data_IF_515890057387
#
_entry.id   IF_515890057387
#
_cell.length_a   1.000
_cell.length_b   1.000
_cell.length_c   1.000
_cell.angle_alpha   90.00
_cell.angle_beta   90.00
_cell.angle_gamma   90.00
#
_symmetry.space_group_name_H-M   'P 1'
#
loop_
_entity.id
_entity.type
_entity.pdbx_description
1 polymer ?
#
# COMPACT_ATOMS: atom_id res chain seq x y z
N UNK A 1 -19.61 33.24 -4.07
CA UNK A 1 -18.44 31.88 -4.70
C UNK A 1 -16.94 31.67 -3.75
N UNK A 2 -16.30 32.64 -3.83
CA UNK A 2 -14.88 32.53 -2.68
C UNK A 2 -15.47 32.21 -1.51
N UNK A 3 -16.42 32.33 -0.53
CA UNK A 3 -16.83 32.22 0.65
C UNK A 3 -16.87 30.26 0.90
N UNK A 4 -17.42 30.09 -0.17
CA UNK A 4 -17.99 28.45 -0.05
C UNK A 4 -16.81 27.46 -0.17
N UNK A 5 -15.62 28.10 -1.11
CA UNK A 5 -14.50 27.25 -1.51
C UNK A 5 -13.69 27.53 -0.38
N UNK A 6 -13.62 28.65 0.32
CA UNK A 6 -12.42 29.32 1.54
C UNK A 6 -13.05 27.74 2.64
N UNK A 7 -14.27 27.85 2.92
CA UNK A 7 -14.55 26.86 3.77
C UNK A 7 -14.59 25.66 3.49
N UNK A 8 -15.07 24.99 2.12
CA UNK A 8 -14.65 23.60 2.19
C UNK A 8 -12.96 23.60 1.97
N UNK A 9 -11.93 24.43 1.69
CA UNK A 9 -10.74 24.64 2.20
C UNK A 9 -10.37 24.13 3.19
N UNK A 10 -11.20 24.80 4.35
CA UNK A 10 -10.74 24.97 5.50
C UNK A 10 -11.10 23.58 6.32
N UNK A 11 -12.16 22.90 5.81
CA UNK A 11 -12.69 21.73 6.56
C UNK A 11 -11.53 20.63 5.41
N UNK A 12 -11.35 20.51 4.55
CA UNK A 12 -10.03 19.09 4.40
C UNK A 12 -8.76 19.49 5.03
N UNK A 13 -8.64 20.71 5.25
CA UNK A 13 -7.13 20.93 5.83
C UNK A 13 -7.36 20.52 7.44
N UNK A 14 -8.59 20.70 7.64
CA UNK A 14 -8.86 20.15 9.57
C UNK A 14 -9.12 18.31 9.29
N UNK A 15 -9.73 18.39 8.57
CA UNK A 15 -9.90 16.71 8.40
C UNK A 15 -8.04 15.92 7.92
N UNK A 16 -7.23 16.48 7.27
CA UNK A 16 -6.01 16.36 6.89
C UNK A 16 -5.09 16.58 8.26
N UNK A 17 -5.28 18.01 8.94
CA UNK A 17 -5.05 17.83 10.56
C UNK A 17 -5.40 16.31 11.54
N UNK A 18 -6.58 16.34 11.46
CA UNK A 18 -7.09 15.27 12.57
C UNK A 18 -6.11 14.05 12.49
N UNK A 19 -6.34 13.25 10.89
CA UNK A 19 -5.73 12.42 10.15
C UNK A 19 -4.48 11.82 10.89
N UNK A 20 -3.65 13.38 10.43
CA UNK A 20 -2.12 13.17 10.58
C UNK A 20 -1.60 13.09 12.53
N UNK A 21 -2.56 13.68 13.35
CA UNK A 21 -2.35 13.37 14.63
C UNK A 21 -2.94 11.69 15.09
N UNK A 22 -3.69 11.06 14.33
CA UNK A 22 -4.29 10.21 15.00
C UNK A 22 -3.64 9.17 14.01
N UNK A 23 -2.88 8.98 13.24
CA UNK A 23 -1.71 8.44 12.91
C UNK A 23 -0.51 8.36 13.76
N UNK A 24 0.03 9.80 14.40
CA UNK A 24 0.88 9.69 15.27
C UNK A 24 0.76 8.76 16.43
N UNK A 25 -0.28 8.98 16.58
CA UNK A 25 -1.13 8.58 18.34
C UNK A 25 -1.46 7.11 18.24
N UNK A 26 -2.11 6.70 17.32
CA UNK A 26 -2.45 4.82 16.78
C UNK A 26 -0.58 4.42 16.72
N UNK A 27 0.34 5.48 16.24
CA UNK A 27 1.54 4.25 16.19
C UNK A 27 2.56 4.33 17.27
N UNK A 28 2.36 5.44 17.93
CA UNK A 28 3.03 5.47 19.19
C UNK A 28 2.36 4.87 20.25
N UNK A 29 1.12 4.56 20.24
CA UNK A 29 0.83 4.56 21.83
C UNK A 29 -0.30 3.19 21.27
N UNK A 30 -0.60 2.84 20.50
CA UNK A 30 -1.30 1.77 19.44
C UNK A 30 -2.68 1.96 19.35
N UNK A 31 -4.04 1.50 18.75
CA UNK A 31 -5.35 1.68 18.57
C UNK A 31 -5.98 1.82 19.85
N UNK A 32 -5.79 0.99 20.54
CA UNK A 32 -6.49 0.70 21.68
C UNK A 32 -6.41 1.70 22.76
N UNK A 33 -5.22 2.16 22.61
CA UNK A 33 -4.90 3.17 24.14
C UNK A 33 -5.20 4.83 23.54
N UNK A 34 -5.68 4.77 22.38
CA UNK A 34 -6.24 6.42 21.47
C UNK A 34 -7.58 6.68 21.57
N UNK A 35 -8.15 7.34 22.08
CA UNK A 35 -9.47 7.74 21.96
C UNK A 35 -9.49 9.46 21.31
N UNK A 36 -10.58 9.61 20.16
CA UNK A 36 -11.55 10.56 20.01
C UNK A 36 -11.26 12.13 20.97
N UNK A 37 -11.39 11.33 21.95
CA UNK A 37 -10.65 12.97 22.88
C UNK A 37 -9.14 13.27 22.68
N UNK A 38 -8.64 12.46 22.98
CA UNK A 38 -7.13 12.16 22.95
C UNK A 38 -6.25 13.29 21.73
N UNK A 39 -7.09 12.53 20.27
CA UNK A 39 -7.04 13.06 19.22
C UNK A 39 -7.32 14.51 18.78
N UNK A 40 -8.35 15.13 19.58
CA UNK A 40 -8.63 16.18 19.57
C UNK A 40 -7.84 17.41 20.74
N UNK A 41 -7.62 16.43 21.45
CA UNK A 41 -6.78 17.42 22.17
C UNK A 41 -5.33 17.56 22.05
N UNK A 42 -4.79 16.71 21.04
CA UNK A 42 -3.71 17.11 20.41
C UNK A 42 -3.23 18.14 19.35
N UNK A 43 -4.81 18.05 18.67
CA UNK A 43 -4.93 18.71 17.88
C UNK A 43 -5.43 20.69 17.91
N UNK A 44 -5.67 20.37 19.26
CA UNK A 44 -6.28 22.04 20.34
C UNK A 44 -7.85 21.96 19.84
N UNK A 45 -9.00 21.10 19.78
CA UNK A 45 -10.27 21.07 19.13
C UNK A 45 -10.79 20.17 20.18
N UNK A 46 -12.19 20.64 19.58
CA UNK A 46 -13.62 19.50 20.77
C UNK A 46 -13.43 18.04 20.51
N UNK A 47 -13.36 17.17 21.24
CA UNK A 47 -14.09 16.15 20.82
C UNK A 47 -15.66 16.02 19.92
N UNK A 48 -16.04 16.84 20.24
CA UNK A 48 -17.36 17.12 19.01
C UNK A 48 -16.89 17.88 17.68
N UNK A 49 -16.26 18.37 17.68
CA UNK A 49 -15.45 19.01 16.31
C UNK A 49 -14.98 17.68 15.69
N UNK A 50 -14.62 16.98 16.01
CA UNK A 50 -13.87 15.61 15.65
C UNK A 50 -15.10 14.73 14.90
N UNK A 51 -15.86 14.34 15.65
CA UNK A 51 -17.41 13.97 15.41
C UNK A 51 -18.23 14.56 14.32
N UNK A 52 -17.97 15.47 14.31
CA UNK A 52 -18.68 16.18 12.58
C UNK A 52 -17.61 15.48 11.60
N UNK A 53 -16.37 15.05 11.43
CA UNK A 53 -16.04 14.33 10.39
C UNK A 53 -15.91 13.11 10.96
N UNK A 54 -15.99 12.40 11.99
CA UNK A 54 -15.60 11.26 11.98
C UNK A 54 -16.83 10.52 12.83
N UNK A 55 -17.52 9.56 12.35
CA UNK A 55 -18.53 9.06 14.04
C UNK A 55 -17.93 8.01 14.61
N UNK A 56 -16.77 7.84 14.51
CA UNK A 56 -16.38 6.83 16.19
C UNK A 56 -14.55 6.59 15.62
N UNK A 57 -13.89 5.92 16.44
CA UNK A 57 -12.34 6.04 16.33
C UNK A 57 -12.66 4.95 15.12
N UNK A 58 -13.18 4.12 15.08
CA UNK A 58 -12.97 3.33 14.30
C UNK A 58 -12.79 3.44 12.25
N UNK A 59 -13.98 4.52 12.35
CA UNK A 59 -14.37 5.34 11.10
C UNK A 59 -12.74 6.30 10.87
N UNK A 60 -12.47 6.80 11.84
CA UNK A 60 -10.65 7.38 12.05
C UNK A 60 -9.99 6.79 11.14
N UNK A 61 -9.88 5.75 11.69
CA UNK A 61 -8.80 4.60 11.39
C UNK A 61 -8.99 4.08 10.09
N UNK A 62 -10.61 3.57 9.44
CA UNK A 62 -10.35 3.48 8.21
C UNK A 62 -10.06 4.30 6.97
N UNK A 63 -10.76 5.64 7.55
CA UNK A 63 -10.21 6.96 6.52
C UNK A 63 -8.68 6.89 6.28
N UNK A 64 -8.05 6.60 7.52
CA UNK A 64 -6.48 6.88 7.47
C UNK A 64 -6.03 6.13 6.75
N UNK A 65 -6.65 4.30 6.83
CA UNK A 65 -6.23 3.14 5.97
C UNK A 65 -6.02 3.74 4.49
N UNK A 66 -7.55 4.40 3.79
CA UNK A 66 -7.73 4.63 3.12
C UNK A 66 -6.96 5.68 2.14
N UNK A 67 -6.47 6.57 2.92
CA UNK A 67 -5.70 7.82 2.50
C UNK A 67 -4.42 7.17 2.12
N UNK A 68 -3.84 6.31 3.23
CA UNK A 68 -2.63 5.60 2.92
C UNK A 68 -2.91 4.75 1.81
N UNK A 69 -3.41 3.62 1.54
CA UNK A 69 -3.42 3.12 0.35
C UNK A 69 -3.73 4.22 -0.78
N UNK A 70 -4.49 5.36 -0.80
CA UNK A 70 -4.39 6.11 -1.82
C UNK A 70 -3.13 6.53 -2.22
N UNK A 71 -2.12 6.90 -1.37
CA UNK A 71 -1.04 7.37 -1.42
C UNK A 71 -0.09 5.77 -2.21
N UNK A 72 -0.46 5.08 -2.22
CA UNK A 72 0.23 3.86 -2.12
C UNK A 72 0.09 4.00 -4.00
N UNK A 73 -1.32 3.67 -4.09
CA UNK A 73 -2.26 3.96 -5.29
C UNK A 73 -1.58 4.88 -6.59
N UNK A 74 -1.21 6.30 -5.95
CA UNK A 74 -0.88 7.35 -6.87
C UNK A 74 0.76 6.71 -7.23
N UNK A 75 1.11 6.03 -6.55
CA UNK A 75 2.54 5.67 -6.74
C UNK A 75 2.71 4.69 -8.10
N UNK A 76 2.06 3.52 -8.11
CA UNK A 76 1.51 2.53 -9.05
C UNK A 76 0.63 2.88 -10.07
N UNK A 77 0.55 4.08 -9.88
CA UNK A 77 -0.46 4.30 -11.71
C UNK A 77 0.87 5.27 -12.10
N UNK A 78 1.95 6.21 -11.69
CA UNK A 78 2.75 6.17 -12.25
C UNK A 78 3.98 5.30 -13.09
N UNK A 79 3.79 3.94 -12.32
CA UNK A 79 4.07 2.95 -12.53
C UNK A 79 3.52 2.56 -14.39
N UNK A 80 2.07 2.74 -13.86
CA UNK A 80 1.06 1.71 -15.12
C UNK A 80 1.36 2.49 -16.27
N UNK A 81 2.40 3.41 -16.83
CA UNK A 81 2.66 4.30 -18.24
C UNK A 81 3.92 2.81 -18.67
N UNK A 82 4.57 1.93 -17.94
CA UNK A 82 5.65 1.10 -18.21
C UNK A 82 5.00 0.04 -19.20
N UNK A 83 4.88 -0.51 -20.87
CA UNK A 83 4.11 -1.46 -21.31
C UNK A 83 4.70 -3.23 -20.88
N UNK A 84 5.87 -3.37 -20.77
CA UNK A 84 6.44 -4.96 -20.35
C UNK A 84 5.62 -4.71 -18.86
N UNK A 85 4.68 -5.73 -19.21
CA UNK A 85 4.54 -6.52 -17.39
C UNK A 85 5.27 -6.99 -16.45
N UNK A 86 6.18 -7.32 -17.35
CA UNK A 86 7.65 -7.93 -16.00
C UNK A 86 8.38 -6.43 -15.84
N UNK A 87 8.85 -5.91 -16.58
CA UNK A 87 9.09 -4.31 -16.02
C UNK A 87 8.32 -3.40 -14.90
N UNK A 88 7.33 -3.62 -15.40
CA UNK A 88 5.92 -3.48 -14.37
C UNK A 88 6.18 -3.74 -13.14
N UNK A 89 6.12 -5.10 -12.74
CA UNK A 89 6.51 -6.11 -11.71
C UNK A 89 7.33 -5.56 -11.00
N UNK A 90 8.69 -5.94 -12.03
CA UNK A 90 9.70 -5.43 -10.77
C UNK A 90 9.58 -4.18 -10.22
N UNK A 91 9.25 -3.00 -10.81
CA UNK A 91 9.17 -1.59 -10.16
C UNK A 91 7.81 -1.61 -9.56
N UNK A 92 7.30 -2.22 -9.42
CA UNK A 92 5.99 -2.23 -7.93
C UNK A 92 6.52 -3.15 -7.02
N UNK A 93 7.20 -3.99 -6.75
CA UNK A 93 8.12 -4.20 -6.10
C UNK A 93 8.67 -3.83 -5.37
N UNK A 94 9.68 -3.06 -6.06
CA UNK A 94 10.37 -2.05 -5.68
C UNK A 94 9.84 -0.56 -4.94
N UNK A 95 9.09 0.03 -5.80
CA UNK A 95 8.26 1.02 -4.91
C UNK A 95 7.32 0.72 -3.69
N UNK A 96 6.33 -0.66 -3.59
CA UNK A 96 6.71 -0.91 -2.45
C UNK A 96 6.82 -0.95 -1.33
N UNK A 97 8.21 -1.77 -1.07
CA UNK A 97 9.59 -1.45 -0.42
C UNK A 97 9.96 -0.10 -0.38
N UNK A 98 9.95 0.59 -0.84
CA UNK A 98 10.16 2.12 -1.21
C UNK A 98 9.30 3.28 0.29
N UNK A 99 7.97 2.49 -0.56
CA UNK A 99 7.30 3.35 0.01
C UNK A 99 7.01 2.49 1.98
N UNK A 100 7.18 1.70 2.23
CA UNK A 100 6.78 1.09 3.68
C UNK A 100 8.01 2.02 4.20
N UNK A 101 9.44 1.99 3.15
CA UNK A 101 10.68 2.59 4.22
C UNK A 101 10.34 3.94 4.72
N UNK A 102 9.61 4.80 3.32
CA UNK A 102 9.58 6.29 3.87
C UNK A 102 9.04 6.11 4.49
N UNK A 103 7.66 6.06 4.54
CA UNK A 103 6.16 5.80 5.45
C UNK A 103 5.92 4.69 6.48
N UNK A 104 7.14 4.55 7.35
CA UNK A 104 7.11 3.47 8.21
C UNK A 104 5.39 3.46 8.80
N UNK A 105 4.88 4.65 9.71
CA UNK A 105 3.82 5.22 10.01
C UNK A 105 2.62 4.42 9.60
N UNK A 106 2.40 4.88 7.95
CA UNK A 106 1.57 4.96 7.36
C UNK A 106 1.64 3.29 7.19
N UNK A 107 2.53 1.89 6.25
CA UNK A 107 2.61 1.11 6.18
C UNK A 107 2.40 0.36 7.95
N UNK A 108 2.64 0.79 8.84
CA UNK A 108 2.52 -0.26 10.10
C UNK A 108 0.65 0.08 10.69
N UNK A 109 -0.23 1.17 10.16
CA UNK A 109 -0.97 1.13 10.07
C UNK A 109 -2.05 0.35 9.24
N UNK A 110 -1.38 0.03 8.08
CA UNK A 110 -2.05 -0.07 6.82
C UNK A 110 -2.13 -1.71 6.83
N UNK A 111 -1.09 -2.51 7.59
CA UNK A 111 -0.82 -3.89 7.57
C UNK A 111 -0.15 -4.59 8.75
N UNK A 112 0.11 -3.54 9.78
CA UNK A 112 0.07 -4.35 10.87
C UNK A 112 -0.27 -4.10 12.17
N UNK A 113 -1.90 -3.25 11.86
CA UNK A 113 -2.56 -2.81 13.17
C UNK A 113 -3.93 -3.79 13.27
N UNK A 114 -4.00 -4.87 14.06
CA UNK A 114 -5.47 -5.40 14.07
C UNK A 114 -6.96 -4.88 13.48
N UNK A 115 -7.71 -4.92 12.47
CA UNK A 115 -8.60 -4.49 12.16
C UNK A 115 -10.04 -5.24 12.48
N UNK A 116 -10.86 -4.39 13.21
CA UNK A 116 -12.31 -4.44 13.65
C UNK A 116 -13.26 -4.90 11.71
N UNK A 117 -13.16 -6.48 11.33
CA UNK A 117 -14.26 -6.20 10.22
C UNK A 117 -15.25 -5.55 10.88
N UNK A 118 -16.17 -4.80 10.13
CA UNK A 118 -17.36 -4.59 9.92
C UNK A 118 -18.11 -5.16 9.25
N UNK A 119 -17.82 -5.93 8.96
CA UNK A 119 -18.82 -6.81 7.65
C UNK A 119 -18.80 -6.13 5.99
N UNK A 120 -19.64 -7.06 4.90
CA UNK A 120 -19.51 -6.54 3.91
C UNK A 120 -19.68 -4.87 3.60
N UNK A 121 -20.31 -4.08 4.48
CA UNK A 121 -20.78 -2.61 4.76
C UNK A 121 -19.00 -2.33 5.56
N UNK A 122 -17.74 -2.20 5.43
CA UNK A 122 -16.62 -1.90 5.44
C UNK A 122 -16.71 -0.72 4.56
N UNK A 123 -16.88 0.21 5.52
CA UNK A 123 -17.06 1.91 4.65
C UNK A 123 -15.24 2.17 4.39
N UNK A 124 -14.95 1.38 2.70
CA UNK A 124 -13.86 1.88 2.18
C UNK A 124 -14.35 2.84 1.13
N UNK A 125 -13.44 4.23 1.16
CA UNK A 125 -13.46 4.90 -0.29
C UNK A 125 -12.98 4.13 -1.40
N UNK A 126 -12.64 3.19 -1.17
CA UNK A 126 -11.96 2.56 -2.05
C UNK A 126 -12.73 1.54 -2.78
N UNK A 127 -12.86 1.54 -4.24
CA UNK A 127 -13.52 0.35 -4.81
C UNK A 127 -12.50 -0.82 -5.17
N UNK A 128 -13.22 -1.99 -4.06
CA UNK A 128 -12.09 -3.02 -4.28
C UNK A 128 -12.16 -3.66 -5.49
N UNK A 129 -10.94 -4.33 -6.05
CA UNK A 129 -10.86 -5.18 -7.43
C UNK A 129 -10.73 -4.24 -8.44
N UNK A 130 -11.00 -2.66 -8.67
CA UNK A 130 -10.93 -1.79 -9.38
C UNK A 130 -9.09 -1.53 -9.78
N UNK A 131 -8.73 -1.81 -10.59
CA UNK A 131 -6.89 -1.70 -10.64
C UNK A 131 -6.72 -0.04 -10.43
N UNK A 132 -7.33 0.92 -10.64
CA UNK A 132 -7.59 2.26 -10.75
C UNK A 132 -7.81 2.99 -9.38
N UNK A 133 -8.14 1.96 -8.18
CA UNK A 133 -8.67 2.55 -6.96
C UNK A 133 -7.87 1.56 -5.88
N UNK A 134 -7.57 0.22 -6.38
CA UNK A 134 -6.83 -0.83 -5.56
C UNK A 134 -5.56 -1.33 -6.04
N UNK A 135 -4.90 -1.23 -4.82
CA UNK A 135 -2.77 -1.39 -5.57
C UNK A 135 -2.81 -2.82 -5.44
N UNK A 136 -3.98 -3.68 -4.68
CA UNK A 136 -3.76 -4.92 -5.14
C UNK A 136 -4.22 -5.48 -6.29
N UNK A 137 -5.00 -5.31 -6.84
CA UNK A 137 -6.12 -5.02 -7.71
C UNK A 137 -5.27 -5.06 -9.60
N UNK A 138 -4.25 -3.58 -9.13
CA UNK A 138 -3.60 -3.10 -10.07
C UNK A 138 -2.18 -4.19 -10.43
N UNK A 139 -1.60 -4.95 -9.24
CA UNK A 139 -0.48 -5.45 -9.52
C UNK A 139 -1.73 -7.08 -9.91
N UNK A 140 -2.38 -7.09 -9.41
CA UNK A 140 -2.70 -8.79 -10.20
C UNK A 140 -3.30 -8.60 -11.66
N UNK A 141 -4.03 -7.38 -11.96
CA UNK A 141 -3.96 -7.09 -13.68
C UNK A 141 -2.50 -7.01 -14.29
N UNK A 142 -1.67 -6.39 -13.65
CA UNK A 142 -0.37 -6.59 -14.48
C UNK A 142 0.04 -8.15 -14.32
N UNK A 143 -0.15 -9.04 -13.44
CA UNK A 143 -0.10 -10.23 -13.59
C UNK A 143 -0.64 -10.72 -14.27
N UNK A 144 -1.81 -10.77 -14.88
CA UNK A 144 -2.82 -11.29 -15.54
C UNK A 144 -2.52 -10.85 -16.88
N UNK A 145 -1.92 -9.71 -17.54
CA UNK A 145 -1.37 -9.56 -18.75
C UNK A 145 -0.28 -10.00 -18.95
N UNK A 146 0.79 -10.54 -17.88
CA UNK A 146 2.00 -11.44 -17.89
C UNK A 146 1.58 -12.49 -18.21
N UNK A 147 0.75 -13.57 -17.35
CA UNK A 147 0.11 -14.87 -17.53
C UNK A 147 -0.27 -14.90 -19.21
N UNK A 148 -1.51 -13.71 -19.78
CA UNK A 148 -2.22 -13.83 -21.16
C UNK A 148 -0.88 -13.66 -22.37
N UNK A 149 0.27 -12.93 -21.95
CA UNK A 149 1.67 -12.48 -22.92
C UNK A 149 2.44 -13.89 -22.94
N UNK A 150 2.29 -15.15 -21.76
CA UNK A 150 3.14 -16.45 -22.21
C UNK A 150 4.18 -15.96 -21.21
N UNK A 151 4.81 -15.20 -20.39
CA UNK A 151 5.87 -15.19 -19.78
C UNK A 151 6.04 -16.04 -18.61
N UNK A 152 5.28 -16.38 -17.96
CA UNK A 152 5.48 -17.20 -16.96
C UNK A 152 5.24 -18.84 -16.87
N UNK A 153 5.95 -19.89 -16.29
CA UNK A 153 5.87 -21.13 -16.47
C UNK A 153 4.82 -21.19 -16.46
N UNK A 154 4.64 -22.79 -17.03
CA UNK A 154 2.89 -23.50 -16.93
C UNK A 154 2.08 -23.50 -15.94
N UNK A 155 3.41 -23.91 -14.62
CA UNK A 155 2.94 -24.06 -13.37
C UNK A 155 2.55 -22.96 -12.74
N UNK A 156 2.78 -21.77 -12.98
CA UNK A 156 2.09 -20.10 -12.51
C UNK A 156 1.34 -19.57 -13.32
N UNK A 157 0.47 -20.34 -13.59
CA UNK A 157 -0.86 -19.29 -14.29
C UNK A 157 -1.57 -19.05 -13.90
N UNK A 158 -2.20 -19.08 -12.50
CA UNK A 158 -2.92 -18.89 -11.67
C UNK A 158 -2.45 -17.26 -11.22
N UNK A 159 -2.88 -16.08 -11.31
CA UNK A 159 -2.83 -14.79 -11.42
C UNK A 159 -2.87 -13.86 -9.51
N UNK A 160 -4.24 -15.09 -9.08
CA UNK A 160 -4.20 -14.88 -7.62
C UNK A 160 -3.43 -15.00 -6.82
N UNK A 161 -2.35 -16.68 -6.91
CA UNK A 161 -1.35 -17.21 -6.24
C UNK A 161 -0.48 -16.24 -6.57
N UNK A 162 0.04 -15.43 -7.86
CA UNK A 162 1.22 -15.18 -8.29
C UNK A 162 1.45 -14.04 -7.72
N UNK A 163 0.02 -12.96 -7.56
CA UNK A 163 -0.05 -11.84 -7.15
C UNK A 163 0.18 -11.89 -5.10
N UNK A 164 -0.22 -12.86 -4.74
CA UNK A 164 0.14 -13.41 -3.22
C UNK A 164 1.42 -13.45 -2.82
N UNK A 165 2.20 -14.40 -3.87
CA UNK A 165 3.56 -15.33 -3.57
C UNK A 165 4.50 -13.60 -3.80
N UNK A 166 4.29 -13.09 -4.60
CA UNK A 166 4.93 -11.52 -5.43
C UNK A 166 4.73 -10.73 -3.84
N UNK A 167 3.61 -10.81 -3.45
CA UNK A 167 2.98 -9.46 -2.55
C UNK A 167 3.80 -9.83 -1.03
N UNK A 168 3.53 -10.83 -1.04
CA UNK A 168 4.22 -11.58 0.29
C UNK A 168 5.58 -11.46 0.37
N UNK A 169 6.28 -11.86 -0.73
CA UNK A 169 7.92 -11.62 -0.65
C UNK A 169 8.45 -10.11 -0.64
N UNK A 170 7.50 -9.34 -0.67
CA UNK A 170 7.93 -7.87 -0.79
C UNK A 170 7.45 -7.30 0.46
N UNK A 171 6.05 -7.85 1.03
CA UNK A 171 5.73 -7.25 2.62
C UNK A 171 6.65 -8.01 3.51
N UNK A 172 7.02 -9.42 3.22
CA UNK A 172 8.21 -9.93 4.33
C UNK A 172 9.61 -9.03 4.27
N UNK A 173 10.05 -8.80 3.37
CA UNK A 173 11.36 -7.44 2.95
C UNK A 173 11.32 -6.50 3.92
N UNK A 174 9.75 -5.69 3.75
CA UNK A 174 9.46 -4.12 4.59
C UNK A 174 9.21 -4.75 5.99
N UNK A 175 8.41 -5.60 6.44
CA UNK A 175 8.10 -5.43 7.58
C UNK A 175 9.37 -6.29 8.81
N UNK A 176 10.24 -7.60 7.75
CA UNK A 176 11.14 -7.86 8.67
C UNK A 176 12.29 -6.67 9.21
N UNK A 177 12.22 -5.87 8.06
CA UNK A 177 13.29 -4.46 8.07
C UNK A 177 12.59 -3.65 9.17
N UNK A 178 11.50 -3.43 8.87
CA UNK A 178 10.92 -2.13 10.25
C UNK A 178 10.89 -2.75 11.53
N UNK A 179 11.11 -4.12 11.58
CA UNK A 179 10.41 -4.40 12.92
C UNK A 179 11.41 -4.71 13.47
N UNK A 180 12.67 -5.55 12.76
CA UNK A 180 14.14 -6.42 13.08
C UNK A 180 15.04 -5.57 12.75
N UNK A 181 14.92 -4.78 12.03
CA UNK A 181 16.05 -3.71 11.52
C UNK A 181 17.09 -3.33 12.52
N UNK A 182 17.59 -3.18 13.29
CA UNK A 182 18.19 -2.51 14.56
C UNK A 182 18.37 -3.92 16.00
N UNK A 183 17.78 -4.94 15.05
CA UNK A 183 18.36 -6.44 16.12
C UNK A 183 19.66 -6.41 15.99
N UNK A 184 20.45 -6.98 16.54
CA UNK A 184 22.14 -7.25 16.15
C UNK A 184 22.09 -8.39 16.55
N UNK A 185 21.03 -9.61 17.10
CA UNK A 185 21.00 -11.49 16.69
C UNK A 185 21.21 -11.73 15.10
N UNK A 186 21.00 -10.66 13.78
CA UNK A 186 21.09 -10.91 12.96
C UNK A 186 21.95 -10.17 11.94
N UNK A 187 23.06 -10.27 11.09
CA UNK A 187 23.65 -9.37 10.19
C UNK A 187 22.80 -9.14 8.45
N UNK A 188 22.37 -7.79 9.54
CA UNK A 188 21.10 -7.50 8.23
C UNK A 188 22.10 -6.79 7.22
N UNK A 189 21.96 -7.00 6.62
CA UNK A 189 22.13 -6.43 4.43
C UNK A 189 21.51 -5.35 4.61
N UNK A 190 22.22 -4.08 3.55
CA UNK A 190 21.54 -2.85 2.98
C UNK A 190 20.22 -3.61 2.87
N UNK A 191 18.89 -3.51 2.98
CA UNK A 191 17.80 -3.50 2.66
C UNK A 191 17.42 -3.02 1.00
N UNK A 192 18.07 -1.82 0.55
CA UNK A 192 17.79 -2.02 -0.87
C UNK A 192 18.19 -3.17 -1.41
N UNK A 193 19.85 -3.75 -0.94
CA UNK A 193 20.31 -4.90 -1.74
C UNK A 193 19.49 -6.57 -1.58
N UNK A 194 18.78 -6.17 -0.36
CA UNK A 194 17.89 -7.34 0.08
C UNK A 194 16.33 -6.74 -1.11
N UNK A 195 15.60 -6.26 -1.01
CA UNK A 195 15.04 -5.53 -1.71
C UNK A 195 15.03 -5.96 -3.10
N UNK A 196 16.23 -5.54 -4.06
CA UNK A 196 16.74 -5.59 -5.33
C UNK A 196 16.54 -7.26 -5.72
N UNK A 197 17.59 -7.85 -5.10
CA UNK A 197 17.52 -9.60 -4.65
C UNK A 197 16.27 -10.12 -4.59
N UNK A 198 15.61 -9.89 -3.75
CA UNK A 198 13.83 -10.91 -3.31
C UNK A 198 13.24 -10.33 -5.01
N UNK A 199 13.06 -9.05 -5.30
CA UNK A 199 12.37 -8.69 -6.19
C UNK A 199 12.58 -9.64 -7.53
N UNK A 200 14.08 -9.73 -7.89
CA UNK A 200 14.89 -10.74 -9.03
C UNK A 200 14.59 -11.71 -8.60
N UNK A 201 14.79 -12.24 -7.41
CA UNK A 201 14.61 -13.95 -7.40
C UNK A 201 13.15 -14.04 -7.37
N UNK A 202 12.17 -13.63 -7.14
CA UNK A 202 10.74 -13.78 -7.79
C UNK A 202 10.35 -13.54 -8.82
N UNK A 203 10.66 -12.69 -9.77
CA UNK A 203 10.69 -12.60 -10.95
C UNK A 203 11.13 -13.66 -11.52
N UNK A 204 12.28 -13.85 -11.64
CA UNK A 204 13.40 -14.91 -12.39
C UNK A 204 12.47 -16.21 -12.38
N UNK A 205 12.54 -16.76 -10.88
CA UNK A 205 11.32 -18.05 -10.59
C UNK A 205 10.22 -17.99 -11.52
N UNK A 206 9.35 -17.00 -11.56
CA UNK A 206 8.23 -16.80 -12.75
C UNK A 206 8.05 -17.16 -13.92
N UNK A 207 9.15 -16.54 -14.11
CA UNK A 207 9.52 -16.35 -15.87
C UNK A 207 9.98 -17.97 -16.27
N UNK A 208 9.41 -18.05 -17.89
CA UNK A 208 9.90 -18.82 -18.58
C UNK A 208 11.36 -19.14 -18.85
N UNK A 209 12.22 -20.02 -19.23
CA UNK A 209 13.41 -20.02 -19.69
C UNK A 209 13.38 -19.55 -21.34
N UNK A 210 13.42 -18.46 -21.69
CA UNK A 210 14.00 -17.89 -22.84
C UNK A 210 12.59 -16.80 -22.80
N UNK A 211 11.86 -16.75 -21.80
CA UNK A 211 10.97 -15.46 -22.11
C UNK A 211 11.18 -14.02 -22.31
N UNK A 212 12.02 -13.94 -22.53
CA UNK A 212 12.70 -12.33 -22.90
C UNK A 212 13.08 -11.93 -24.05
N UNK A 213 12.89 -12.90 -25.39
CA UNK A 213 13.04 -12.46 -26.41
C UNK A 213 12.16 -12.68 -28.09
N UNK A 214 11.05 -12.69 -27.67
CA UNK A 214 9.61 -12.72 -28.78
C UNK A 214 9.00 -11.61 -28.79
N UNK A 215 9.25 -10.45 -28.26
CA UNK A 215 8.37 -9.28 -28.89
C UNK A 215 9.33 -8.30 -29.73
N UNK A 216 10.36 -8.88 -30.35
CA UNK A 216 11.02 -8.15 -31.28
C UNK A 216 10.84 -9.05 -33.05
N UNK A 217 9.85 -9.89 -32.76
CA UNK A 217 10.57 -10.52 -34.33
C UNK A 217 8.53 -11.04 -34.93
N UNK A 218 7.94 -9.53 -35.21
CA UNK A 218 6.80 -9.79 -35.96
C UNK A 218 6.47 -8.35 -36.69
N UNK A 219 7.62 -7.72 -37.51
CA UNK A 219 7.31 -7.24 -38.86
C UNK A 219 8.23 -6.95 -39.82
N UNK A 220 7.96 -8.71 -40.23
CA UNK A 220 8.55 -8.84 -42.13
C UNK A 220 7.33 -8.70 -42.89
#
# INVERSE_FOLDING_TARGET
>A
MKSATRRKQQQEDLRAKILDAARELFVNEGVEAVSMRKVADKIGYSATTLYNYFDDKEALLYALCDADFGTLQELFKKIGKIADPIERLRKLGHTYITFALRYPSHYRLMFMTPRVHRGEDDCFEIERGNPDQDSYAFVRATVVEAVAAGYFHEEYQDPDLVSQVIWSGVHGVASLHLILGNDLWVQWRPVEEVARTTVEVMIRGLLRDGGGKNAAAGEG
#
